data_IF_089285094653
#
_entry.id   IF_089285094653
#
_cell.length_a   1.000
_cell.length_b   1.000
_cell.length_c   1.000
_cell.angle_alpha   90.00
_cell.angle_beta   90.00
_cell.angle_gamma   90.00
#
_symmetry.space_group_name_H-M   'P 1'
#
loop_
_entity.id
_entity.type
_entity.pdbx_description
1 polymer ?
#
# COMPACT_ATOMS: atom_id res chain seq x y z
N UNK A 1 -9.53 0.49 25.39
CA UNK A 1 -8.39 0.69 24.54
C UNK A 1 -8.62 0.43 23.17
N UNK A 2 -8.65 1.95 22.49
CA UNK A 2 -8.44 1.85 21.04
C UNK A 2 -7.40 0.62 20.50
N UNK A 3 -7.71 -0.22 19.94
CA UNK A 3 -6.65 -1.10 19.05
C UNK A 3 -5.90 0.24 17.95
N UNK A 4 -4.60 -0.24 18.26
CA UNK A 4 -3.51 0.39 17.34
C UNK A 4 -3.74 0.48 15.83
N UNK A 5 -3.96 1.34 14.98
CA UNK A 5 -4.68 1.18 13.24
C UNK A 5 -3.24 0.50 12.60
N UNK A 6 -2.17 0.14 13.45
CA UNK A 6 -1.27 -0.97 12.62
C UNK A 6 -2.09 -2.52 13.08
N UNK A 7 -2.52 -2.69 14.62
CA UNK A 7 -3.52 -4.16 14.26
C UNK A 7 -4.42 -4.22 13.56
N UNK A 8 -5.47 -3.26 12.45
CA UNK A 8 -6.79 -3.21 11.89
C UNK A 8 -6.34 -4.18 10.59
N UNK A 9 -7.05 -4.71 10.51
CA UNK A 9 -7.34 -5.73 9.10
C UNK A 9 -8.26 -5.74 8.81
N UNK A 10 -8.64 -6.25 7.70
CA UNK A 10 -10.41 -6.94 6.85
C UNK A 10 -9.21 -8.27 6.73
N UNK A 11 -10.05 -9.60 7.33
CA UNK A 11 -10.04 -11.13 6.77
C UNK A 11 -10.76 -11.36 5.65
N UNK A 12 -10.37 -12.04 4.92
CA UNK A 12 -11.12 -13.26 3.54
C UNK A 12 -11.00 -14.42 3.87
N UNK A 13 -11.23 -15.26 3.19
CA UNK A 13 -11.18 -16.53 3.21
C UNK A 13 -9.76 -16.97 2.83
N UNK A 14 -8.91 -16.18 1.88
CA UNK A 14 -7.40 -16.42 1.56
C UNK A 14 -6.41 -14.89 1.73
N UNK A 15 -6.91 -13.90 2.23
CA UNK A 15 -6.08 -12.63 2.49
C UNK A 15 -6.43 -11.98 3.77
N UNK A 16 -5.32 -11.45 4.42
CA UNK A 16 -5.72 -10.18 5.00
C UNK A 16 -5.24 -8.50 4.23
N UNK A 17 -6.06 -7.58 4.56
CA UNK A 17 -6.39 -6.61 3.87
C UNK A 17 -5.81 -6.19 5.03
N UNK A 18 -4.96 -4.79 5.24
CA UNK A 18 -4.47 -4.07 6.15
C UNK A 18 -3.52 -2.53 5.46
N UNK A 19 -3.77 -1.21 6.60
CA UNK A 19 -3.35 -0.47 6.33
C UNK A 19 -1.91 -0.79 5.78
N UNK A 20 -1.30 0.50 5.50
CA UNK A 20 0.03 0.80 4.51
C UNK A 20 0.69 1.29 6.12
N UNK A 21 2.13 0.69 5.98
CA UNK A 21 3.06 1.11 6.48
C UNK A 21 4.35 1.47 6.13
N UNK A 22 5.38 2.10 6.84
CA UNK A 22 6.38 2.46 5.62
C UNK A 22 7.56 1.93 5.48
N UNK A 23 7.49 0.47 6.64
CA UNK A 23 7.95 -0.61 6.05
C UNK A 23 7.82 -1.84 4.91
N UNK A 24 6.35 -1.44 4.06
CA UNK A 24 5.86 -1.90 2.83
C UNK A 24 7.10 -1.24 1.64
N UNK A 25 7.69 -0.47 2.24
CA UNK A 25 8.46 0.81 0.93
C UNK A 25 9.11 -0.40 -0.16
N UNK A 26 10.15 -1.48 0.74
CA UNK A 26 10.97 -2.33 -0.48
C UNK A 26 10.00 -3.54 -1.03
N UNK A 27 8.99 -3.99 -0.60
CA UNK A 27 7.90 -4.54 -1.35
C UNK A 27 7.51 -3.93 -2.53
N UNK A 28 6.36 -2.66 -2.36
CA UNK A 28 6.10 -1.87 -3.17
C UNK A 28 6.71 -1.45 -4.27
N UNK A 29 7.82 -0.86 -3.36
CA UNK A 29 8.72 -0.27 -5.00
C UNK A 29 9.02 -1.33 -5.65
N UNK A 30 9.37 -2.44 -5.44
CA UNK A 30 9.75 -3.80 -6.64
C UNK A 30 8.83 -3.88 -7.82
N UNK A 31 6.87 -3.75 -7.18
CA UNK A 31 5.97 -4.13 -7.91
C UNK A 31 6.21 -2.69 -8.91
N UNK A 32 6.33 -1.38 -8.07
CA UNK A 32 5.88 -0.22 -8.75
C UNK A 32 7.20 0.29 -9.80
N UNK A 33 8.02 -0.33 -9.65
CA UNK A 33 9.38 -0.68 -10.06
C UNK A 33 10.00 -1.48 -11.88
N UNK A 34 8.39 -2.38 -11.60
CA UNK A 34 9.16 -3.94 -12.52
C UNK A 34 8.20 -3.20 -14.17
N UNK A 35 8.67 -3.16 -15.21
CA UNK A 35 8.25 -2.90 -16.47
C UNK A 35 6.80 -3.76 -16.73
N UNK A 36 7.03 -4.78 -16.52
CA UNK A 36 5.72 -5.93 -16.51
C UNK A 36 4.77 -5.19 -15.80
N UNK A 37 4.19 -5.33 -14.13
CA UNK A 37 3.36 -4.68 -13.58
C UNK A 37 3.24 -3.42 -14.20
N UNK A 38 3.86 -2.63 -14.50
CA UNK A 38 3.59 -0.95 -14.79
C UNK A 38 2.74 -1.07 -16.50
N UNK A 39 2.74 -1.85 -17.15
CA UNK A 39 2.84 -1.96 -18.74
C UNK A 39 1.64 -1.75 -18.59
N UNK A 40 0.35 -1.47 -18.23
CA UNK A 40 -0.35 -0.92 -17.90
C UNK A 40 -1.25 -0.24 -16.70
N UNK A 41 -0.10 0.42 -16.32
CA UNK A 41 -0.39 0.88 -14.96
C UNK A 41 0.78 2.58 -15.00
N UNK A 42 0.20 3.46 -14.94
CA UNK A 42 1.15 4.99 -15.17
C UNK A 42 1.51 4.88 -16.41
N UNK A 43 0.60 4.69 -17.45
CA UNK A 43 1.12 4.63 -18.85
C UNK A 43 2.35 3.92 -19.34
N UNK A 44 2.98 2.82 -18.39
CA UNK A 44 4.01 1.79 -18.86
C UNK A 44 5.21 2.44 -18.42
N UNK A 45 5.13 3.76 -17.13
CA UNK A 45 6.60 4.18 -16.10
C UNK A 45 6.44 3.96 -15.07
N UNK A 46 7.88 3.07 -14.74
CA UNK A 46 8.19 3.03 -13.82
C UNK A 46 7.94 4.30 -12.36
N UNK A 47 7.23 4.11 -11.21
CA UNK A 47 7.52 5.17 -10.01
C UNK A 47 8.94 5.12 -9.36
N UNK A 48 9.29 6.60 -9.09
CA UNK A 48 10.30 7.23 -8.68
C UNK A 48 10.36 6.88 -7.13
N UNK A 49 11.22 7.33 -6.32
CA UNK A 49 11.04 6.41 -5.15
C UNK A 49 10.07 7.32 -3.93
N UNK A 50 10.59 8.82 -4.84
CA UNK A 50 9.95 9.77 -3.77
C UNK A 50 8.28 9.50 -4.06
N UNK A 51 7.66 9.30 -5.19
CA UNK A 51 6.33 8.95 -5.57
C UNK A 51 5.52 7.40 -4.53
N UNK A 52 6.94 6.87 -4.88
CA UNK A 52 6.50 5.54 -3.60
C UNK A 52 6.22 5.90 -2.47
N UNK A 53 7.08 6.15 -1.92
CA UNK A 53 7.23 6.82 -0.37
C UNK A 53 5.78 7.93 -0.21
N UNK A 54 5.52 8.79 -1.16
CA UNK A 54 4.26 9.72 -1.14
C UNK A 54 3.00 9.12 -1.39
N UNK A 55 3.18 7.74 -2.08
CA UNK A 55 1.32 7.22 -2.11
C UNK A 55 1.68 6.27 -0.94
N UNK A 56 2.62 6.16 0.25
CA UNK A 56 2.35 5.07 1.28
C UNK A 56 1.70 6.09 2.24
N UNK A 57 2.60 6.85 2.01
CA UNK A 57 2.28 8.41 3.17
C UNK A 57 0.82 8.92 2.93
N UNK A 58 0.27 9.05 1.46
CA UNK A 58 -0.80 9.46 1.82
C UNK A 58 -2.20 7.90 1.59
N UNK A 59 -1.53 7.20 1.93
CA UNK A 59 -3.00 6.06 1.83
C UNK A 59 -2.79 5.63 3.76
N UNK A 60 -1.57 6.05 4.14
CA UNK A 60 -1.56 5.51 5.61
C UNK A 60 -2.38 6.94 6.34
N UNK A 61 -2.19 7.98 5.89
CA UNK A 61 -3.29 9.61 6.17
C UNK A 61 -4.65 8.95 5.93
N UNK A 62 -4.47 8.78 4.60
CA UNK A 62 -6.41 8.50 4.04
C UNK A 62 -7.27 7.25 4.99
N UNK A 63 -6.27 6.61 5.75
CA UNK A 63 -7.15 5.45 6.51
C UNK A 63 -7.04 6.35 8.22
N UNK A 64 -5.62 6.94 8.58
CA UNK A 64 -6.28 7.23 9.94
C UNK A 64 -7.21 8.52 10.20
N UNK A 65 -8.01 9.12 8.25
CA UNK A 65 -9.27 10.06 8.64
C UNK A 65 -9.95 9.73 8.07
N UNK A 66 -10.41 8.51 7.30
CA UNK A 66 -11.56 8.22 6.88
C UNK A 66 -12.15 6.61 6.94
N UNK A 67 -10.82 5.55 7.53
CA UNK A 67 -11.29 4.39 7.81
C UNK A 67 -10.68 3.21 6.65
N UNK A 68 -10.42 3.78 5.59
CA UNK A 68 -10.42 3.34 3.93
C UNK A 68 -8.88 3.65 3.41
N UNK A 69 -8.54 2.79 2.61
CA UNK A 69 -7.51 3.17 1.76
C UNK A 69 -7.26 2.36 0.39
N UNK A 70 -6.64 2.15 -0.34
CA UNK A 70 -6.15 0.96 -0.85
C UNK A 70 -5.03 0.37 -0.03
N UNK A 71 -5.58 -0.81 0.01
CA UNK A 71 -5.12 -1.69 0.97
C UNK A 71 -3.70 -2.50 0.79
N UNK A 72 -2.84 -2.82 1.08
CA UNK A 72 -1.90 -3.88 1.47
C UNK A 72 -2.24 -5.37 1.01
N UNK A 73 -2.04 -6.40 0.63
CA UNK A 73 -3.02 -7.60 0.64
C UNK A 73 -1.54 -8.66 0.75
N UNK A 74 -1.71 -8.92 1.92
CA UNK A 74 -0.91 -10.08 2.43
C UNK A 74 -1.50 -11.39 2.25
N UNK A 75 -0.60 -12.22 2.63
CA UNK A 75 -1.15 -14.05 2.38
C UNK A 75 -0.29 -14.83 2.13
#
# INVERSE_FOLDING_TARGET
MYSSPESFFLETERFLLRPWKSSDYPNFSRLAKNPQIMRFVNQGKPWSDKRIRSFIHKQEKLFWKGGYCRWVVEG
#
